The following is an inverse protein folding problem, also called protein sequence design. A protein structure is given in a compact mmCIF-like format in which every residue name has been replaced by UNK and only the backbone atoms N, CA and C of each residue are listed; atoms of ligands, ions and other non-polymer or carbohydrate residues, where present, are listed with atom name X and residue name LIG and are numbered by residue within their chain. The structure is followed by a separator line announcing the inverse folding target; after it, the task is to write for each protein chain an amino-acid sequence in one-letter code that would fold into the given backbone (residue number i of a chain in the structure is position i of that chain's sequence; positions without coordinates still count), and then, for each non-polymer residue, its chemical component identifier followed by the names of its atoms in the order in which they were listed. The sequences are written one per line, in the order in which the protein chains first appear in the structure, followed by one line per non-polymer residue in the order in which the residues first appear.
data_IF_064728264634
#
_entry.id   IF_064728264634
#
_cell.length_a   1.000
_cell.length_b   1.000
_cell.length_c   1.000
_cell.angle_alpha   90.00
_cell.angle_beta   90.00
_cell.angle_gamma   90.00
#
_symmetry.space_group_name_H-M   'P 1'
#
loop_
_entity.id
_entity.type
_entity.pdbx_description
1 polymer ?
#
# COMPACT_ATOMS: atom_id res chain seq x y z
N UNK A 1 -14.83 14.97 22.01
CA UNK A 1 -14.15 13.81 22.64
C UNK A 1 -13.96 12.97 21.16
N UNK A 2 -12.94 13.03 20.86
CA UNK A 2 -12.37 12.30 19.08
C UNK A 2 -11.81 10.96 19.72
N UNK A 3 -13.29 9.52 19.76
CA UNK A 3 -12.24 8.21 20.43
C UNK A 3 -11.23 8.01 18.93
N UNK A 4 -10.42 8.30 19.05
CA UNK A 4 -9.63 8.10 17.71
C UNK A 4 -8.70 6.41 18.49
N UNK A 5 -9.25 5.56 17.10
CA UNK A 5 -8.45 4.14 17.29
C UNK A 5 -7.19 3.92 17.14
N UNK A 6 -6.70 3.75 18.02
CA UNK A 6 -5.06 3.28 17.67
C UNK A 6 -4.82 2.28 17.23
N UNK A 7 -4.63 1.86 15.66
CA UNK A 7 -4.46 0.65 14.90
C UNK A 7 -3.03 -0.14 15.61
N UNK A 8 -1.75 0.52 15.87
CA UNK A 8 -0.25 0.33 15.86
C UNK A 8 -0.34 -0.34 17.53
N UNK A 9 -1.49 -0.27 18.26
CA UNK A 9 -1.19 -1.27 19.87
C UNK A 9 -1.24 -2.74 19.48
N UNK A 10 -2.25 -3.37 18.60
CA UNK A 10 -2.92 -4.40 18.11
C UNK A 10 -2.24 -4.92 16.97
N UNK A 11 -1.95 -3.82 15.72
CA UNK A 11 -1.64 -4.35 14.95
C UNK A 11 -0.82 -3.86 13.74
N UNK A 12 0.24 -4.67 13.46
CA UNK A 12 1.66 -4.68 12.94
C UNK A 12 1.71 -4.49 11.43
N UNK A 13 0.89 -5.24 11.03
CA UNK A 13 1.12 -5.26 9.24
C UNK A 13 -0.59 -4.74 8.74
N UNK A 14 -0.21 -3.69 7.99
CA UNK A 14 -1.48 -3.33 7.29
C UNK A 14 -1.51 -3.58 5.28
N UNK A 15 -1.99 -4.33 5.10
CA UNK A 15 -2.48 -5.15 3.69
C UNK A 15 -3.31 -3.75 2.85
N UNK A 16 -2.90 -3.78 1.74
CA UNK A 16 -3.48 -2.68 0.55
C UNK A 16 -3.37 -3.90 -0.45
N UNK A 17 -4.92 -4.78 -0.71
CA UNK A 17 -5.26 -5.37 -1.65
C UNK A 17 -5.75 -4.26 -3.23
N UNK A 18 -5.53 -4.96 -4.47
CA UNK A 18 -5.91 -4.03 -5.11
C UNK A 18 -5.87 -3.05 -5.05
N UNK A 19 -4.88 -1.94 -4.62
CA UNK A 19 -4.47 -0.73 -4.84
C UNK A 19 -4.85 -0.15 -5.83
N UNK A 20 -4.35 -0.28 -7.42
CA UNK A 20 -5.37 0.03 -8.40
C UNK A 20 -6.40 0.58 -8.51
N UNK A 21 -7.82 -0.29 -7.83
CA UNK A 21 -8.80 -0.08 -7.83
C UNK A 21 -8.89 1.03 -6.87
N UNK A 22 -8.93 0.74 -5.69
CA UNK A 22 -8.39 1.93 -4.34
C UNK A 22 -8.43 3.24 -4.56
N UNK A 23 -7.47 3.48 -5.42
CA UNK A 23 -6.52 4.82 -5.97
C UNK A 23 -7.83 5.42 -7.12
N UNK A 24 -8.17 4.33 -8.16
CA UNK A 24 -8.89 5.28 -9.24
C UNK A 24 -10.42 5.46 -8.60
N UNK A 25 -11.10 4.73 -7.62
CA UNK A 25 -12.45 4.92 -7.05
C UNK A 25 -11.97 6.32 -6.25
N UNK A 26 -10.73 6.70 -5.51
CA UNK A 26 -10.97 7.96 -5.18
C UNK A 26 -10.52 7.58 -3.52
N UNK A 27 -10.47 6.66 -2.87
CA UNK A 27 -10.14 6.25 -1.63
C UNK A 27 -8.42 6.58 -1.09
N UNK A 28 -7.99 7.57 -2.22
CA UNK A 28 -6.55 7.81 -1.80
C UNK A 28 -6.28 8.43 -0.23
N UNK A 29 -7.44 9.54 -0.09
CA UNK A 29 -7.63 10.74 0.93
C UNK A 29 -8.12 9.61 2.38
N UNK A 30 -9.20 8.39 2.47
CA UNK A 30 -9.76 8.08 2.88
C UNK A 30 -8.57 6.76 3.88
N UNK A 31 -7.35 6.07 2.78
CA UNK A 31 -6.82 5.56 3.24
C UNK A 31 -5.34 6.15 3.63
N UNK A 32 -4.98 7.30 3.56
CA UNK A 32 -4.07 8.11 3.79
C UNK A 32 -4.46 7.99 5.50
N UNK A 33 -5.80 8.70 5.99
CA UNK A 33 -6.37 8.80 7.28
C UNK A 33 -5.89 7.42 8.10
N UNK A 34 -6.71 6.00 7.30
CA UNK A 34 -6.20 5.26 8.16
C UNK A 34 -4.80 4.44 8.17
N UNK A 35 -3.63 5.41 7.39
CA UNK A 35 -2.45 5.55 8.17
C UNK A 35 -2.13 6.06 9.20
N UNK A 36 -2.57 7.51 9.96
CA UNK A 36 -2.59 8.26 10.63
C UNK A 36 -3.07 8.01 11.73
N UNK A 37 -3.74 6.36 12.02
CA UNK A 37 -4.14 5.75 13.12
C UNK A 37 -3.07 4.53 13.93
N UNK A 38 -2.16 4.89 13.15
CA UNK A 38 -1.11 3.86 13.18
C UNK A 38 0.28 4.83 13.97
N UNK A 39 -0.05 4.61 15.08
CA UNK A 39 1.11 5.45 15.96
C UNK A 39 2.34 5.09 15.99
N UNK A 40 2.95 3.62 15.83
CA UNK A 40 4.05 3.01 15.92
C UNK A 40 4.36 2.37 14.77
N UNK A 41 5.59 2.02 14.28
CA UNK A 41 5.93 1.20 13.08
C UNK A 41 4.98 0.28 12.50
N UNK A 42 4.42 0.17 11.33
CA UNK A 42 3.66 -1.57 10.83
C UNK A 42 4.62 -1.59 10.02
N UNK A 43 4.66 -3.20 9.27
CA UNK A 43 4.98 -3.46 7.54
C UNK A 43 3.89 -3.14 6.91
N UNK A 44 3.84 -2.42 6.06
CA UNK A 44 2.64 -2.46 4.99
C UNK A 44 3.40 -2.70 3.67
N UNK A 45 2.17 -3.77 3.24
CA UNK A 45 2.16 -4.90 1.90
C UNK A 45 1.34 -4.19 0.56
N UNK A 46 1.46 -4.04 -0.44
CA UNK A 46 0.54 -3.52 -1.33
C UNK A 46 0.43 -4.37 -2.78
N UNK A 47 -0.92 -5.00 -3.02
CA UNK A 47 -1.21 -5.87 -4.07
C UNK A 47 -1.87 -4.84 -5.13
N UNK A 48 -1.02 -5.16 -6.36
CA UNK A 48 -1.89 -4.45 -7.63
C UNK A 48 -1.57 -5.01 -8.58
N UNK A 49 -2.49 -5.42 -9.60
CA UNK A 49 -2.43 -5.95 -11.07
C UNK A 49 -1.74 -5.34 -11.86
N UNK A 50 -1.64 -4.03 -11.79
CA UNK A 50 -1.07 -2.89 -12.50
C UNK A 50 -0.06 -1.74 -11.71
N UNK A 51 1.01 -1.34 -12.09
CA UNK A 51 1.61 -0.43 -11.36
C UNK A 51 2.23 1.04 -12.38
N UNK A 52 0.72 1.86 -12.47
CA UNK A 52 0.79 2.83 -13.16
C UNK A 52 1.71 3.90 -11.84
N UNK A 53 2.42 4.81 -12.79
CA UNK A 53 2.69 5.67 -12.03
C UNK A 53 2.22 6.11 -10.66
N UNK A 54 0.78 6.62 -11.08
CA UNK A 54 -0.09 7.08 -9.93
C UNK A 54 0.17 5.95 -8.67
N UNK A 55 -0.33 4.85 -8.58
CA UNK A 55 0.64 3.79 -7.66
C UNK A 55 1.54 3.63 -7.23
N UNK A 56 2.73 4.03 -8.23
CA UNK A 56 4.18 4.04 -7.78
C UNK A 56 4.52 5.03 -7.14
N UNK A 57 3.74 6.20 -6.93
CA UNK A 57 3.85 7.12 -6.16
C UNK A 57 3.33 7.42 -4.72
N UNK A 58 2.10 6.73 -5.09
CA UNK A 58 1.40 6.32 -3.39
C UNK A 58 1.92 4.87 -2.70
N UNK A 59 2.41 3.68 -3.52
CA UNK A 59 3.60 2.97 -2.96
C UNK A 59 4.89 3.93 -2.07
N UNK A 60 5.44 4.90 -2.93
CA UNK A 60 6.49 5.26 -1.99
C UNK A 60 6.03 6.59 -1.00
N UNK A 61 4.86 7.16 -1.06
CA UNK A 61 4.59 7.68 0.53
C UNK A 61 3.79 6.96 1.20
N UNK A 62 3.31 5.74 0.87
CA UNK A 62 2.79 4.40 2.05
C UNK A 62 4.02 3.64 2.43
N UNK A 63 4.78 3.34 2.01
CA UNK A 63 5.79 2.49 2.58
C UNK A 63 7.33 2.76 2.35
N UNK A 64 8.10 2.31 3.45
CA UNK A 64 9.39 2.39 4.08
C UNK A 64 10.21 1.05 2.99
N UNK A 65 10.84 2.16 2.17
CA UNK A 65 12.40 0.96 1.62
C UNK A 65 11.42 -0.02 1.42
N UNK A 66 10.19 -0.53 0.28
CA UNK A 66 9.56 -1.45 -0.12
C UNK A 66 10.47 -2.62 -1.40
N UNK A 67 10.30 -3.54 -0.36
CA UNK A 67 11.17 -4.95 -1.86
C UNK A 67 9.72 -4.89 -2.81
N UNK A 68 10.03 -5.04 -4.17
CA UNK A 68 9.47 -4.89 -4.82
C UNK A 68 9.10 -6.39 -5.67
N UNK A 69 8.21 -6.68 -5.53
CA UNK A 69 8.03 -8.26 -6.45
C UNK A 69 7.29 -8.32 -7.32
N UNK A 70 7.24 -8.48 -8.83
CA UNK A 70 6.54 -8.60 -9.92
C UNK A 70 5.99 -10.04 -10.43
N UNK A 71 5.33 -10.34 -10.35
CA UNK A 71 4.68 -11.71 -10.50
C UNK A 71 4.71 -12.02 -12.60
N UNK A 72 5.09 -11.80 -13.31
CA UNK A 72 4.63 -11.56 -14.67
C UNK A 72 3.52 -12.82 -15.10
N UNK A 73 2.73 -12.16 -15.76
CA UNK A 73 1.67 -13.53 -16.35
C UNK A 73 2.30 -14.43 -16.67
N UNK A 74 1.92 -15.98 -16.72
CA UNK A 74 2.47 -17.10 -17.06
C UNK A 74 2.79 -16.82 -18.96
N UNK A 75 4.34 -16.43 -19.12
CA UNK A 75 4.57 -16.56 -20.42
C UNK A 75 4.94 -14.92 -20.61
N UNK A 76 5.12 -14.32 -19.54
CA UNK A 76 5.95 -12.74 -19.94
C UNK A 76 6.80 -12.66 -18.59
N UNK A 77 7.84 -12.68 -19.56
CA UNK A 77 9.66 -12.65 -19.02
C UNK A 77 9.24 -11.19 -18.14
N UNK A 78 9.47 -10.95 -16.82
CA UNK A 78 9.25 -10.15 -16.02
C UNK A 78 10.90 -9.26 -16.15
N UNK A 79 10.58 -7.97 -16.41
CA UNK A 79 11.65 -7.26 -16.78
C UNK A 79 11.34 -6.07 -15.74
N UNK A 80 12.53 -6.07 -14.98
CA UNK A 80 12.70 -4.99 -13.68
C UNK A 80 12.71 -5.80 -12.01
N UNK A 81 13.88 -6.85 -12.17
CA UNK A 81 14.37 -6.69 -11.05
C UNK A 81 15.58 -5.90 -10.71
N UNK A 82 15.78 -4.71 -10.15
CA UNK A 82 16.88 -3.75 -9.65
C UNK A 82 16.02 -3.48 -7.46
#
# INVERSE_FOLDING_TARGET
MRFGVNLGLYYWYLRLDEAGRLIDSGFEDDVRVVFDHYKDQRQTQLFSATIPKKIQNFARSAMVKPVTGNVGRAGATDLDVV
#
